data_IF_367279988741
#
_entry.id   IF_367279988741
#
_cell.length_a   1.000
_cell.length_b   1.000
_cell.length_c   1.000
_cell.angle_alpha   90.00
_cell.angle_beta   90.00
_cell.angle_gamma   90.00
#
_symmetry.space_group_name_H-M   'P 1'
#
loop_
_entity.id
_entity.type
_entity.pdbx_description
1 polymer ?
#
# COMPACT_ATOMS: atom_id res chain seq x y z
N UNK A 1 -10.37 17.19 3.48
CA UNK A 1 -10.43 16.10 4.10
C UNK A 1 -11.60 14.95 3.52
N UNK A 2 -10.40 13.80 3.10
CA UNK A 2 -11.04 12.16 2.76
C UNK A 2 -9.67 11.90 2.42
N UNK A 3 -9.31 10.81 3.15
CA UNK A 3 -8.60 9.82 2.67
C UNK A 3 -8.72 9.02 1.71
N UNK A 4 -8.86 9.04 0.58
CA UNK A 4 -9.46 8.63 -0.59
C UNK A 4 -8.90 7.44 -0.82
N UNK A 5 -9.86 6.19 -0.24
CA UNK A 5 -9.16 4.74 0.37
C UNK A 5 -8.96 4.29 -1.13
N UNK A 6 -9.40 4.51 -2.70
CA UNK A 6 -8.92 4.24 -3.49
C UNK A 6 -7.52 4.77 -4.15
N UNK A 7 -7.23 6.18 -3.60
CA UNK A 7 -6.15 6.63 -3.59
C UNK A 7 -5.19 6.29 -3.04
N UNK A 8 -5.30 5.76 -1.65
CA UNK A 8 -3.98 5.05 -0.91
C UNK A 8 -3.47 3.34 -0.87
N UNK A 9 -4.78 3.18 -1.63
CA UNK A 9 -4.52 2.08 -2.10
C UNK A 9 -4.16 1.80 -4.10
N UNK A 10 -4.09 2.44 -4.55
CA UNK A 10 -4.23 2.18 -6.38
C UNK A 10 -3.48 3.87 -6.64
N UNK A 11 -3.97 4.19 -6.51
CA UNK A 11 -3.39 5.94 -6.81
C UNK A 11 -2.21 5.90 -6.13
N UNK A 12 -0.90 7.09 -7.21
CA UNK A 12 0.35 7.24 -7.39
C UNK A 12 0.87 7.93 -5.78
N UNK A 13 1.50 7.32 -4.66
CA UNK A 13 1.69 7.66 -3.94
C UNK A 13 3.60 7.36 -3.72
N UNK A 14 4.19 8.65 -3.25
CA UNK A 14 5.79 9.00 -3.52
C UNK A 14 5.96 8.51 -2.51
N UNK A 15 5.47 8.33 -1.15
CA UNK A 15 6.10 7.82 -0.11
C UNK A 15 5.55 6.87 1.01
N UNK A 16 6.33 5.74 1.35
CA UNK A 16 5.95 4.64 1.85
C UNK A 16 4.49 4.96 3.20
N UNK A 17 3.52 3.91 2.39
CA UNK A 17 1.88 4.24 2.59
C UNK A 17 1.69 2.83 3.66
N UNK A 18 1.17 3.38 4.75
CA UNK A 18 0.95 1.75 5.59
C UNK A 18 -0.68 2.02 5.75
N UNK A 19 -1.47 0.74 5.51
CA UNK A 19 -2.82 0.53 6.27
C UNK A 19 -3.44 -0.25 7.37
N UNK A 20 -4.12 0.62 7.97
CA UNK A 20 -4.63 -0.09 9.25
C UNK A 20 -5.86 -0.22 8.76
N UNK A 21 -6.51 -1.41 9.22
CA UNK A 21 -7.71 -1.79 9.33
C UNK A 21 -8.59 -2.48 10.62
N UNK A 22 -9.52 -2.63 10.94
CA UNK A 22 -10.43 -3.52 11.71
C UNK A 22 -10.25 -4.83 10.98
N UNK A 23 -10.27 -5.98 12.25
CA UNK A 23 -9.60 -7.32 11.76
C UNK A 23 -10.95 -7.93 10.97
N UNK A 24 -12.45 -7.15 11.24
CA UNK A 24 -13.41 -7.84 10.42
C UNK A 24 -13.32 -7.24 9.48
N UNK A 25 -13.09 -6.25 8.86
CA UNK A 25 -13.16 -5.87 7.61
C UNK A 25 -11.39 -5.84 6.72
N UNK A 26 -10.58 -6.69 7.61
CA UNK A 26 -9.07 -6.73 6.48
C UNK A 26 -9.42 -7.50 5.79
N UNK A 27 -10.20 -8.73 5.61
CA UNK A 27 -10.40 -9.31 4.22
C UNK A 27 -10.26 -9.03 3.25
N UNK A 28 -11.22 -7.61 2.72
CA UNK A 28 -10.79 -7.09 1.61
C UNK A 28 -9.27 -6.59 1.43
N UNK A 29 -8.54 -6.10 1.99
CA UNK A 29 -7.37 -5.63 1.93
C UNK A 29 -6.36 -6.28 1.91
N UNK A 30 -6.44 -8.22 2.65
CA UNK A 30 -5.51 -9.12 2.32
C UNK A 30 -5.62 -9.61 1.21
N UNK A 31 -6.79 -9.76 0.13
CA UNK A 31 -7.14 -9.84 -1.06
C UNK A 31 -6.47 -8.84 -2.26
N UNK A 32 -6.19 -7.25 -1.66
CA UNK A 32 -5.65 -6.51 -2.76
C UNK A 32 -4.17 -6.92 -3.45
N UNK A 33 -3.93 -7.03 -4.51
CA UNK A 33 -2.52 -7.30 -4.75
C UNK A 33 -1.65 -6.25 -4.56
N UNK A 34 -1.95 -4.94 -3.95
CA UNK A 34 -0.96 -3.54 -3.94
C UNK A 34 -0.90 -3.60 -2.59
N UNK A 35 -1.45 -4.47 -1.83
CA UNK A 35 -0.71 -4.05 -0.49
C UNK A 35 -0.45 -5.20 0.23
N UNK A 36 0.57 -5.40 1.35
CA UNK A 36 1.23 -6.65 1.87
C UNK A 36 0.99 -6.80 3.16
N UNK A 37 0.38 -7.83 4.13
CA UNK A 37 0.11 -8.02 5.29
C UNK A 37 1.25 -7.61 6.11
N UNK A 38 1.76 -7.28 7.24
CA UNK A 38 2.26 -6.78 8.31
C UNK A 38 2.41 -7.68 9.31
N UNK A 39 1.13 -7.47 10.29
CA UNK A 39 1.02 -8.06 11.34
C UNK A 39 -0.75 -7.96 11.81
N UNK A 40 -1.29 -8.61 12.96
CA UNK A 40 -2.50 -8.11 13.55
C UNK A 40 -1.90 -8.43 15.03
N UNK A 41 -2.96 -7.11 15.73
CA UNK A 41 -2.53 -6.92 17.43
C UNK A 41 -4.15 -6.07 17.60
N UNK A 42 -4.29 -6.43 18.70
CA UNK A 42 -5.70 -5.96 19.64
C UNK A 42 -6.71 -5.52 18.79
N UNK A 43 -7.08 -6.09 17.83
CA UNK A 43 -8.66 -5.94 16.52
C UNK A 43 -8.06 -5.39 15.64
N UNK A 44 -6.81 -5.29 15.17
CA UNK A 44 -6.32 -4.11 14.15
C UNK A 44 -5.46 -5.00 12.81
N UNK A 45 -5.44 -4.90 12.07
CA UNK A 45 -4.61 -5.45 10.98
C UNK A 45 -3.79 -4.79 10.09
N UNK A 46 -2.50 -4.30 9.87
CA UNK A 46 -1.43 -3.78 9.58
C UNK A 46 -1.10 -4.20 8.20
N UNK A 47 -1.46 -3.36 7.34
CA UNK A 47 -0.47 -3.28 5.89
C UNK A 47 0.25 -2.67 5.31
N UNK A 48 0.98 -2.94 4.40
CA UNK A 48 1.81 -2.04 4.03
C UNK A 48 1.92 -1.97 2.61
N UNK A 49 1.95 -0.61 1.71
CA UNK A 49 1.66 -0.84 0.12
C UNK A 49 2.82 -0.91 -0.38
N UNK A 50 2.74 -2.10 -1.46
CA UNK A 50 4.13 -2.43 -2.07
C UNK A 50 4.78 -1.23 -3.32
N UNK A 51 6.01 -1.03 -2.93
CA UNK A 51 6.51 0.05 -3.83
C UNK A 51 6.40 -0.32 -5.70
N UNK A 52 6.10 0.95 -5.70
CA UNK A 52 5.45 1.17 -7.37
C UNK A 52 7.18 0.32 -8.29
N UNK A 53 7.19 -0.53 -8.50
CA UNK A 53 7.95 -1.39 -9.11
C UNK A 53 8.51 -0.88 -10.61
N UNK A 54 7.03 -0.10 -11.40
CA UNK A 54 7.68 0.73 -12.68
C UNK A 54 7.90 2.15 -12.28
N UNK A 55 7.65 2.74 -11.43
CA UNK A 55 8.22 3.95 -11.00
C UNK A 55 9.78 3.98 -10.61
N UNK A 56 10.27 3.06 -9.75
CA UNK A 56 11.51 2.65 -9.34
C UNK A 56 12.28 2.16 -10.85
N UNK A 57 11.53 0.96 -11.60
CA UNK A 57 12.55 0.44 -12.99
C UNK A 57 12.73 1.82 -13.50
N UNK A 58 11.76 3.23 -13.91
CA UNK A 58 11.56 4.14 -14.74
C UNK A 58 12.77 4.87 -14.17
N UNK A 59 12.85 5.03 -12.82
CA UNK A 59 13.74 6.32 -12.50
C UNK A 59 15.05 5.97 -12.46
N UNK A 60 15.34 4.36 -12.14
CA UNK A 60 16.60 3.71 -12.27
C UNK A 60 17.24 4.02 -14.13
N UNK A 61 16.83 3.69 -15.14
CA UNK A 61 16.49 3.85 -16.02
C UNK A 61 17.08 5.25 -16.90
N UNK A 62 16.51 6.37 -15.86
CA UNK A 62 16.97 7.64 -16.20
C UNK A 62 18.30 7.92 -15.36
N UNK A 63 18.42 6.95 -14.55
CA UNK A 63 19.71 7.51 -14.21
C UNK A 63 21.16 7.07 -14.92
N UNK A 64 20.84 5.77 -15.39
CA UNK A 64 21.72 5.30 -16.41
C UNK A 64 22.06 6.34 -17.40
N UNK A 65 21.80 6.82 -18.18
CA UNK A 65 21.63 8.55 -19.35
C UNK A 65 22.29 9.67 -18.60
#
# INVERSE_FOLDING_TARGET
EASDEEWLLNGPVDKPTFLIARIDRADAYRANPNVEFLKEENGFVFFRRKPDYQKIAESLRKMEQ
#
